data_IF_580483443716
#
_entry.id   IF_580483443716
#
_cell.length_a   1.000
_cell.length_b   1.000
_cell.length_c   1.000
_cell.angle_alpha   90.00
_cell.angle_beta   90.00
_cell.angle_gamma   90.00
#
_symmetry.space_group_name_H-M   'P 1'
#
loop_
_entity.id
_entity.type
_entity.pdbx_description
1 polymer ?
#
# COMPACT_ATOMS: atom_id res chain seq x y z
N UNK A 1 -0.76 -14.83 -16.19
CA UNK A 1 -0.40 -14.74 -14.76
C UNK A 1 0.17 -13.89 -13.41
N UNK A 2 -0.26 -13.79 -12.75
CA UNK A 2 -0.01 -13.21 -11.87
C UNK A 2 1.25 -12.94 -11.43
N UNK A 3 1.98 -12.29 -10.77
CA UNK A 3 3.15 -12.37 -9.89
C UNK A 3 3.26 -11.21 -9.16
N UNK A 4 4.25 -11.17 -8.08
CA UNK A 4 4.55 -10.36 -6.92
C UNK A 4 5.11 -8.83 -7.53
N UNK A 5 5.51 -9.13 -8.78
CA UNK A 5 5.85 -7.81 -9.39
C UNK A 5 4.79 -7.06 -9.07
N UNK A 6 3.90 -7.52 -10.09
CA UNK A 6 2.60 -6.90 -10.19
C UNK A 6 1.76 -6.08 -9.20
N UNK A 7 1.62 -6.71 -7.94
CA UNK A 7 1.07 -6.68 -6.89
C UNK A 7 1.74 -5.47 -6.08
N UNK A 8 3.19 -5.91 -6.55
CA UNK A 8 3.95 -4.33 -5.47
C UNK A 8 4.22 -3.25 -6.30
N UNK A 9 3.99 -3.19 -7.74
CA UNK A 9 3.80 -2.05 -8.79
C UNK A 9 2.78 -1.43 -8.14
N UNK A 10 1.73 -2.21 -7.49
CA UNK A 10 0.30 -1.39 -7.81
C UNK A 10 0.32 -0.43 -6.20
N UNK A 11 0.59 -1.55 -5.84
CA UNK A 11 0.77 -0.65 -3.97
C UNK A 11 2.06 0.20 -3.62
N UNK A 12 2.67 0.18 -4.31
CA UNK A 12 4.07 0.69 -4.01
C UNK A 12 3.76 2.32 -3.83
N UNK A 13 3.34 2.76 -4.98
CA UNK A 13 2.60 4.41 -5.01
C UNK A 13 1.74 4.57 -3.44
N UNK A 14 1.26 3.38 -3.55
CA UNK A 14 -0.09 3.80 -2.37
C UNK A 14 0.76 4.02 -1.24
N UNK A 15 1.40 3.08 -0.53
CA UNK A 15 2.46 3.32 0.18
C UNK A 15 2.97 4.68 0.45
N UNK A 16 3.82 4.96 -0.70
CA UNK A 16 4.41 6.43 0.05
C UNK A 16 3.71 7.42 -0.48
N UNK A 17 2.49 7.04 -1.05
CA UNK A 17 1.08 8.54 -1.21
C UNK A 17 0.59 8.28 0.30
N UNK A 18 0.22 6.76 1.24
CA UNK A 18 -0.20 7.07 2.41
C UNK A 18 0.77 7.83 3.47
N UNK A 19 2.04 7.45 3.21
CA UNK A 19 3.12 7.80 4.09
C UNK A 19 3.06 9.22 4.24
N UNK A 20 2.97 9.81 3.40
CA UNK A 20 3.05 11.37 3.20
C UNK A 20 1.13 12.03 3.30
N UNK A 21 0.36 11.30 3.64
CA UNK A 21 -1.00 11.32 3.99
C UNK A 21 -1.57 12.54 2.83
N UNK A 22 -0.84 11.86 1.41
CA UNK A 22 -1.50 12.10 0.20
C UNK A 22 -2.75 11.58 -0.30
N UNK A 23 -3.05 10.33 0.15
CA UNK A 23 -4.20 10.05 -0.74
C UNK A 23 -5.42 10.13 -0.22
N UNK A 24 -6.50 10.02 -1.31
CA UNK A 24 -7.79 10.84 -0.60
C UNK A 24 -8.71 9.60 0.42
N UNK A 25 -9.03 10.32 0.90
CA UNK A 25 -9.79 9.82 2.23
C UNK A 25 -10.47 7.98 1.87
N UNK A 26 -11.07 8.54 0.10
CA UNK A 26 -11.87 6.66 0.16
C UNK A 26 -10.25 5.60 -0.08
N UNK A 27 -9.38 6.37 -0.75
CA UNK A 27 -8.11 5.71 -1.29
C UNK A 27 -7.53 4.92 -0.15
N UNK A 28 -7.48 5.89 0.76
CA UNK A 28 -6.93 5.41 1.99
C UNK A 28 -7.55 4.42 3.02
N UNK A 29 -9.00 4.61 2.84
CA UNK A 29 -9.77 3.44 3.39
C UNK A 29 -9.42 1.94 3.23
N UNK A 30 -9.36 2.36 1.51
CA UNK A 30 -9.09 0.72 0.66
C UNK A 30 -7.75 0.09 1.03
N UNK A 31 -6.78 1.35 1.18
CA UNK A 31 -5.05 0.93 1.05
C UNK A 31 -5.46 -0.17 2.71
N UNK A 32 -5.69 1.03 3.76
CA UNK A 32 -6.00 0.61 4.74
C UNK A 32 -6.57 -1.13 5.39
N UNK A 33 -7.30 -1.17 4.34
CA UNK A 33 -8.26 -2.82 4.99
C UNK A 33 -6.90 -3.40 3.89
N UNK A 34 -6.73 -3.40 2.83
CA UNK A 34 -5.44 -4.50 2.57
C UNK A 34 -4.25 -4.34 3.42
N UNK A 35 -4.02 -3.26 3.90
CA UNK A 35 -3.08 -3.41 5.08
C UNK A 35 -2.81 -4.23 6.35
N UNK A 36 -4.37 -4.72 6.65
CA UNK A 36 -4.69 -5.86 7.54
C UNK A 36 -4.21 -7.24 7.12
N UNK A 37 -4.19 -7.46 5.98
CA UNK A 37 -4.42 -9.07 5.10
C UNK A 37 -2.79 -8.65 4.47
N UNK A 38 -2.17 -7.48 4.62
CA UNK A 38 -0.96 -7.43 3.61
C UNK A 38 0.16 -7.15 4.47
N UNK A 39 1.32 -7.95 4.89
CA UNK A 39 2.31 -7.93 5.90
C UNK A 39 3.57 -7.36 5.30
N UNK A 40 3.49 -7.56 3.44
CA UNK A 40 4.28 -7.07 3.44
C UNK A 40 4.17 -5.20 3.10
N UNK A 41 2.91 -5.09 2.86
CA UNK A 41 2.94 -3.51 2.72
C UNK A 41 3.03 -3.06 4.24
N UNK A 42 2.93 -3.30 5.19
CA UNK A 42 2.80 -2.71 6.39
C UNK A 42 4.38 -2.71 6.49
N UNK A 43 5.26 -3.53 5.94
CA UNK A 43 6.97 -4.06 6.21
C UNK A 43 7.12 -2.44 5.51
N UNK A 44 6.55 -2.41 4.69
CA UNK A 44 7.24 -1.46 3.44
C UNK A 44 6.66 -0.13 4.46
N UNK A 45 6.01 0.24 5.39
CA UNK A 45 5.35 1.11 5.73
C UNK A 45 6.09 1.74 6.94
N UNK A 46 7.15 0.81 7.70
CA UNK A 46 7.88 0.83 8.80
C UNK A 46 8.88 1.24 7.85
N UNK A 47 9.77 1.22 7.07
CA UNK A 47 10.68 1.93 6.26
C UNK A 47 11.07 3.26 5.73
N UNK A 48 9.38 3.70 5.63
CA UNK A 48 9.21 5.06 5.33
C UNK A 48 9.26 6.05 6.29
#
# INVERSE_FOLDING_TARGET
MRDASEHRDRWQDDVAAYALDALPPREAEIFEAHLEGCEACREQLRWL
#
